data_IF_896952938082
#
_entry.id   IF_896952938082
#
_cell.length_a   1.000
_cell.length_b   1.000
_cell.length_c   1.000
_cell.angle_alpha   90.00
_cell.angle_beta   90.00
_cell.angle_gamma   90.00
#
_symmetry.space_group_name_H-M   'P 1'
#
loop_
_entity.id
_entity.type
_entity.pdbx_description
1 polymer ?
#
# COMPACT_ATOMS: atom_id res chain seq x y z
N UNK A 1 0.42 -1.38 -18.29
CA UNK A 1 1.16 -0.24 -18.64
C UNK A 1 2.56 0.03 -18.28
N UNK A 2 3.23 0.78 -18.44
CA UNK A 2 4.31 1.09 -17.61
C UNK A 2 4.82 1.70 -16.39
N UNK A 3 3.81 2.70 -16.25
CA UNK A 3 3.73 3.57 -15.13
C UNK A 3 2.24 3.84 -14.88
N UNK A 4 1.91 4.65 -13.86
CA UNK A 4 0.37 5.62 -13.25
C UNK A 4 1.44 7.38 -12.92
N UNK A 5 0.65 8.25 -13.10
CA UNK A 5 0.90 9.41 -12.14
C UNK A 5 -0.41 9.56 -10.83
N UNK A 6 0.60 9.10 -10.09
CA UNK A 6 -0.11 9.92 -8.99
C UNK A 6 0.06 10.76 -8.12
N UNK A 7 -0.47 12.14 -8.30
CA UNK A 7 -0.01 13.54 -7.49
C UNK A 7 1.45 13.77 -7.88
N UNK A 8 1.38 13.71 -9.51
CA UNK A 8 2.81 14.14 -9.83
C UNK A 8 3.97 12.83 -9.94
N UNK A 9 3.48 11.87 -8.94
CA UNK A 9 4.53 10.52 -8.74
C UNK A 9 4.67 9.69 -9.83
N UNK A 10 5.47 8.66 -10.25
CA UNK A 10 5.35 7.80 -10.85
C UNK A 10 5.35 6.64 -10.02
N UNK A 11 4.46 5.54 -9.96
CA UNK A 11 3.88 4.71 -9.73
C UNK A 11 4.35 3.61 -10.79
N UNK A 12 5.11 2.27 -10.57
CA UNK A 12 5.75 1.37 -11.58
C UNK A 12 5.32 -0.02 -10.36
N UNK A 13 5.01 -0.98 -11.27
CA UNK A 13 4.54 -2.14 -10.71
C UNK A 13 5.54 -3.19 -10.20
N UNK A 14 5.44 -3.65 -9.18
CA UNK A 14 6.18 -4.67 -9.30
C UNK A 14 6.98 -5.44 -10.37
N UNK A 15 6.14 -6.18 -10.88
CA UNK A 15 6.21 -7.12 -12.17
C UNK A 15 7.17 -6.47 -13.28
N UNK A 16 7.12 -5.32 -13.23
CA UNK A 16 8.17 -4.47 -14.14
C UNK A 16 9.69 -3.97 -13.29
N UNK A 17 9.46 -4.29 -12.03
CA UNK A 17 10.46 -4.19 -11.56
C UNK A 17 11.75 -4.97 -11.00
N UNK A 18 10.82 -6.05 -11.68
CA UNK A 18 12.14 -7.42 -11.87
C UNK A 18 12.80 -7.91 -13.18
N UNK A 19 13.93 -7.81 -12.80
CA UNK A 19 15.08 -7.37 -13.04
C UNK A 19 16.13 -6.28 -12.84
N UNK A 20 15.54 -4.92 -12.56
CA UNK A 20 16.42 -3.47 -12.46
C UNK A 20 16.73 -3.35 -11.60
N UNK A 21 16.89 -4.46 -10.28
CA UNK A 21 17.26 -3.76 -8.98
C UNK A 21 16.19 -3.15 -8.13
N UNK A 22 15.39 -2.54 -8.50
CA UNK A 22 13.85 -2.01 -7.64
C UNK A 22 12.95 -2.67 -6.81
N UNK A 23 13.05 -2.18 -5.77
CA UNK A 23 12.05 -3.27 -4.63
C UNK A 23 10.72 -2.73 -5.25
N UNK A 24 9.76 -3.66 -3.98
CA UNK A 24 8.46 -3.69 -4.71
C UNK A 24 7.86 -2.49 -4.21
N UNK A 25 6.99 -2.02 -5.31
CA UNK A 25 6.03 -0.54 -5.07
C UNK A 25 5.19 -1.08 -4.49
N UNK A 26 5.04 -0.28 -3.12
CA UNK A 26 4.25 -0.45 -2.05
C UNK A 26 3.45 0.75 -1.91
N UNK A 27 1.97 0.38 -1.89
CA UNK A 27 0.75 1.81 -2.03
C UNK A 27 0.19 1.50 -0.78
N UNK A 28 -0.50 2.60 -0.46
CA UNK A 28 -1.92 2.70 0.24
C UNK A 28 -3.05 3.07 -0.27
N UNK A 29 -3.99 2.25 0.03
CA UNK A 29 -5.34 2.93 0.04
C UNK A 29 -6.46 2.85 1.42
N UNK A 30 -7.46 3.57 1.36
CA UNK A 30 -8.23 3.29 2.32
C UNK A 30 -9.65 2.59 1.60
N UNK A 31 -10.13 1.55 2.82
CA UNK A 31 -11.39 0.98 2.69
C UNK A 31 -12.31 0.62 3.96
N UNK A 32 -13.73 1.31 4.01
CA UNK A 32 -14.41 1.32 5.47
C UNK A 32 -13.48 2.03 6.52
N UNK A 33 -12.97 3.23 6.25
CA UNK A 33 -12.40 3.73 7.02
C UNK A 33 -11.27 3.46 7.15
N UNK A 34 -10.30 2.41 7.18
CA UNK A 34 -9.73 1.92 7.65
C UNK A 34 -8.26 1.78 6.56
N UNK A 35 -7.29 2.11 6.50
CA UNK A 35 -5.75 2.06 5.95
C UNK A 35 -5.60 0.69 5.36
N UNK A 36 -4.91 0.36 3.89
CA UNK A 36 -4.74 -1.05 3.80
C UNK A 36 -3.17 -0.38 3.07
N UNK A 37 -1.65 -1.27 3.53
CA UNK A 37 -0.58 -1.26 2.68
C UNK A 37 -0.93 -2.58 1.83
N UNK A 38 -0.38 -2.05 1.28
CA UNK A 38 -0.27 -3.40 -0.52
C UNK A 38 0.76 -3.08 -1.37
N UNK A 39 0.89 -4.65 -1.88
CA UNK A 39 2.00 -4.49 -3.31
C UNK A 39 1.38 -4.64 -4.56
N UNK A 40 1.92 -3.28 -5.40
CA UNK A 40 1.20 -3.14 -6.77
C UNK A 40 1.63 -4.02 -7.49
N UNK A 41 1.58 -5.27 -7.61
CA UNK A 41 2.14 -5.86 -8.88
C UNK A 41 1.50 -5.55 -10.19
N UNK A 42 0.69 -5.18 -10.74
CA UNK A 42 0.40 -5.63 -12.08
C UNK A 42 -0.89 -4.34 -11.95
N UNK A 43 -0.30 -3.01 -13.50
CA UNK A 43 -1.30 -1.77 -13.76
C UNK A 43 -2.14 -2.42 -15.18
N UNK A 44 -3.00 -2.76 -15.19
CA UNK A 44 -3.92 -2.95 -16.53
C UNK A 44 -5.07 -2.15 -16.49
N UNK A 45 -5.50 -2.27 -17.99
CA UNK A 45 -6.96 -1.61 -18.73
C UNK A 45 -7.36 -2.97 -18.43
N UNK A 46 -8.98 -2.89 -18.59
CA UNK A 46 -10.19 -3.77 -18.67
C UNK A 46 -11.04 -3.28 -19.82
N UNK A 47 -11.43 -3.52 -20.55
CA UNK A 47 -12.44 -3.50 -20.92
C UNK A 47 -14.19 -4.34 -21.55
N UNK A 48 -15.12 -4.70 -21.16
CA UNK A 48 -15.89 -4.84 -21.73
C UNK A 48 -16.81 -4.46 -22.63
N UNK A 49 -17.12 -5.99 -23.41
CA UNK A 49 -18.07 -5.71 -24.84
C UNK A 49 -19.55 -4.86 -24.34
N UNK A 50 -20.47 -3.71 -24.48
CA UNK A 50 -21.35 -3.17 -24.80
C UNK A 50 -21.23 -2.08 -23.84
N UNK A 51 -20.05 -1.93 -23.00
CA UNK A 51 -19.52 -1.02 -21.84
C UNK A 51 -18.91 0.23 -22.63
N UNK A 52 -19.35 1.39 -23.09
CA UNK A 52 -18.82 2.54 -23.72
C UNK A 52 -17.45 2.94 -22.89
N UNK A 53 -16.33 2.78 -23.83
CA UNK A 53 -14.89 2.98 -23.65
C UNK A 53 -14.17 4.14 -23.04
N UNK A 54 -15.70 5.09 -22.91
CA UNK A 54 -15.35 6.29 -22.27
C UNK A 54 -14.51 6.27 -20.64
N UNK A 55 -14.69 5.50 -20.22
CA UNK A 55 -13.69 5.35 -18.96
C UNK A 55 -12.52 4.73 -19.08
N UNK A 56 -11.02 5.43 -19.32
CA UNK A 56 -9.84 4.79 -18.93
C UNK A 56 -9.36 4.30 -18.40
N UNK A 57 -9.95 4.07 -17.52
CA UNK A 57 -9.65 3.23 -15.83
C UNK A 57 -9.26 2.01 -16.05
N UNK A 58 -7.12 2.43 -15.08
CA UNK A 58 -6.77 2.00 -15.19
C UNK A 58 -7.24 0.95 -14.18
N UNK A 59 -6.90 -0.24 -14.01
CA UNK A 59 -6.94 -1.10 -12.70
C UNK A 59 -4.90 -1.30 -11.77
N UNK A 60 -5.17 -1.97 -10.62
CA UNK A 60 -4.24 -2.63 -10.18
C UNK A 60 -4.63 -3.48 -9.32
N UNK A 61 -3.45 -4.41 -9.70
CA UNK A 61 -3.55 -5.95 -8.77
C UNK A 61 -2.56 -5.87 -7.77
N UNK A 62 -3.41 -5.72 -6.45
CA UNK A 62 -2.49 -5.84 -5.37
C UNK A 62 -2.70 -6.65 -4.49
N UNK A 63 -1.33 -7.06 -4.16
CA UNK A 63 -1.36 -7.84 -2.67
C UNK A 63 -1.34 -7.14 -1.06
N UNK A 64 -2.02 -7.78 -0.69
CA UNK A 64 -2.27 -6.70 0.61
C UNK A 64 -1.32 -7.27 1.55
N UNK A 65 -0.65 -6.29 2.59
CA UNK A 65 -0.20 -6.80 3.62
C UNK A 65 -1.15 -7.42 4.72
N UNK A 66 -0.48 -8.34 5.54
CA UNK A 66 -1.19 -9.44 6.46
C UNK A 66 -1.24 -8.34 7.76
N UNK A 67 -2.38 -7.82 8.11
CA UNK A 67 -2.32 -6.82 9.78
C UNK A 67 -1.73 -7.22 10.66
N UNK A 68 -0.94 -6.86 11.71
CA UNK A 68 -0.08 -7.90 12.89
C UNK A 68 -0.99 -7.33 13.64
N UNK A 69 -1.24 -7.97 14.31
CA UNK A 69 -1.87 -8.26 15.78
C UNK A 69 -1.13 -7.90 16.78
N UNK A 70 0.06 -8.13 16.80
CA UNK A 70 1.14 -7.41 17.67
C UNK A 70 1.76 -6.21 17.56
N UNK A 71 1.84 -5.43 18.58
CA UNK A 71 2.46 -4.01 18.35
C UNK A 71 3.85 -4.16 19.17
N UNK A 72 4.92 -4.00 18.23
CA UNK A 72 6.52 -3.85 18.70
C UNK A 72 6.81 -3.24 20.08
N UNK A 73 5.66 -2.52 20.56
CA UNK A 73 6.38 -1.63 21.98
C UNK A 73 5.33 -2.06 23.17
N UNK A 74 5.72 -2.77 23.99
CA UNK A 74 5.17 -3.17 25.53
C UNK A 74 4.64 -2.00 26.06
N UNK A 75 4.71 -0.66 25.95
CA UNK A 75 3.95 0.20 26.91
C UNK A 75 2.83 0.95 25.45
N UNK A 76 2.04 1.18 26.26
CA UNK A 76 0.91 2.11 25.63
C UNK A 76 0.86 3.42 25.46
N UNK A 77 2.21 3.55 24.77
CA UNK A 77 2.73 4.77 23.57
C UNK A 77 3.27 4.27 22.51
N UNK A 78 3.33 4.18 21.61
CA UNK A 78 4.60 4.26 19.93
C UNK A 78 4.78 5.79 20.64
N UNK A 79 6.36 5.56 19.97
CA UNK A 79 6.91 7.34 19.71
C UNK A 79 6.09 7.75 18.88
N UNK A 80 5.21 7.08 18.20
CA UNK A 80 4.51 7.72 16.60
C UNK A 80 3.32 8.18 16.88
N UNK A 81 2.79 7.72 17.86
CA UNK A 81 1.76 8.40 18.49
C UNK A 81 1.50 9.66 18.44
N UNK A 82 2.58 10.83 18.76
CA UNK A 82 2.36 12.25 18.93
C UNK A 82 3.07 12.75 16.95
N UNK A 83 2.59 11.86 16.17
CA UNK A 83 2.87 11.97 14.98
C UNK A 83 2.20 11.18 13.93
N UNK A 84 0.99 11.25 14.02
CA UNK A 84 -0.40 10.48 13.74
C UNK A 84 -0.35 10.73 11.87
N UNK A 85 0.26 11.89 11.52
CA UNK A 85 0.59 11.98 10.41
C UNK A 85 1.28 11.10 9.15
N UNK A 86 2.04 10.47 10.17
CA UNK A 86 3.37 9.66 9.57
C UNK A 86 2.31 8.47 9.41
N UNK A 87 0.91 8.28 9.34
CA UNK A 87 0.35 6.88 9.21
C UNK A 87 1.02 5.22 9.45
N UNK A 88 1.49 5.46 10.83
CA UNK A 88 2.34 4.37 11.06
C UNK A 88 1.62 3.39 10.83
N UNK A 89 1.61 2.19 9.94
CA UNK A 89 0.91 0.69 10.30
C UNK A 89 1.79 -0.36 10.88
N UNK A 90 1.62 -1.24 11.54
CA UNK A 90 2.70 -2.31 11.31
C UNK A 90 1.73 -3.61 10.92
N UNK A 91 2.56 -4.72 10.27
CA UNK A 91 2.50 -5.86 9.57
C UNK A 91 3.24 -7.04 9.83
N UNK A 92 2.14 -8.13 9.92
CA UNK A 92 2.75 -9.57 9.58
C UNK A 92 4.49 -9.57 8.54
N UNK A 93 5.96 -9.65 9.40
CA UNK A 93 6.74 -9.85 8.60
C UNK A 93 6.53 -10.97 7.20
N UNK A 94 6.70 -10.50 5.98
CA UNK A 94 6.72 -11.25 5.11
C UNK A 94 5.53 -11.45 4.81
N UNK A 95 4.43 -11.62 5.34
CA UNK A 95 3.10 -12.21 5.29
C UNK A 95 1.97 -11.23 4.48
N UNK A 96 1.49 -11.86 3.14
CA UNK A 96 0.22 -11.07 2.69
C UNK A 96 -0.77 -12.27 3.12
N UNK A 97 -2.13 -10.86 2.87
CA UNK A 97 -3.40 -11.65 3.25
C UNK A 97 -3.65 -12.74 2.19
N UNK A 98 -5.21 -13.42 2.43
CA UNK A 98 -5.70 -14.37 1.26
C UNK A 98 -6.32 -13.65 0.57
N UNK A 99 -6.74 -13.63 -1.17
CA UNK A 99 -7.17 -13.26 -1.61
C UNK A 99 -8.36 -13.09 -1.45
N UNK A 100 -9.27 -14.34 -1.14
CA UNK A 100 -10.78 -14.21 -0.37
C UNK A 100 -10.96 -13.68 0.86
N UNK A 101 -9.92 -13.23 1.74
CA UNK A 101 -10.34 -12.91 2.82
C UNK A 101 -11.06 -11.55 3.24
N UNK A 102 -12.69 -11.45 3.29
CA UNK A 102 -13.64 -10.50 3.28
C UNK A 102 -13.17 -9.14 4.30
N UNK A 103 -12.38 -9.59 5.24
CA UNK A 103 -11.14 -8.31 6.06
C UNK A 103 -10.33 -6.76 5.11
N UNK A 104 -10.45 -7.92 3.87
CA UNK A 104 -9.06 -7.04 3.05
C UNK A 104 -9.83 -6.70 2.03
N UNK A 105 -9.34 -5.79 1.21
CA UNK A 105 -9.78 -5.06 0.04
C UNK A 105 -9.48 -5.44 -1.21
N UNK A 106 -10.59 -5.99 -1.69
CA UNK A 106 -10.35 -6.73 -3.44
C UNK A 106 -9.05 -6.45 -3.85
N UNK A 107 -8.34 -7.62 -4.27
CA UNK A 107 -7.41 -7.59 -5.17
C UNK A 107 -7.02 -6.76 -6.41
N UNK A 108 -8.21 -6.49 -6.75
CA UNK A 108 -8.29 -5.87 -7.97
C UNK A 108 -8.71 -4.22 -7.76
N UNK A 109 -8.09 -3.16 -8.11
CA UNK A 109 -8.51 -1.54 -7.54
C UNK A 109 -8.69 -0.86 -8.70
N UNK A 110 -9.44 0.54 -9.45
CA UNK A 110 -9.24 1.21 -10.00
C UNK A 110 -7.59 1.83 -9.31
N UNK A 111 -6.95 2.18 -9.96
CA UNK A 111 -5.65 3.20 -9.27
C UNK A 111 -5.87 4.61 -8.99
N UNK A 112 -6.97 5.13 -9.52
CA UNK A 112 -7.98 6.45 -8.51
C UNK A 112 -7.98 6.03 -6.89
N UNK A 113 -8.22 4.99 -6.19
CA UNK A 113 -8.03 4.42 -4.85
C UNK A 113 -6.70 4.18 -4.57
N UNK A 114 -5.91 4.57 -5.02
CA UNK A 114 -4.53 4.47 -4.76
C UNK A 114 -4.55 6.30 -4.06
N UNK A 115 -4.07 6.04 -2.28
CA UNK A 115 -4.12 7.46 -2.13
C UNK A 115 -2.40 7.79 -2.15
N UNK A 116 -1.98 6.71 -1.64
CA UNK A 116 -0.19 7.35 -2.18
C UNK A 116 0.56 6.11 -2.11
N UNK A 117 1.87 6.00 -1.92
CA UNK A 117 2.75 5.45 -1.98
C UNK A 117 3.65 5.39 -0.48
N UNK A 118 3.73 3.94 -0.47
CA UNK A 118 4.74 3.51 1.53
C UNK A 118 5.93 3.24 1.54
N UNK A 119 6.76 3.68 2.45
CA UNK A 119 7.96 2.98 2.58
C UNK A 119 7.71 2.17 3.34
N UNK A 120 8.42 0.76 3.51
CA UNK A 120 8.67 0.33 4.54
C UNK A 120 10.22 -0.08 5.16
N UNK A 121 9.89 -0.10 6.41
CA UNK A 121 11.44 -0.12 7.39
C UNK A 121 10.83 -1.89 7.53
N UNK A 122 12.14 -2.50 8.61
CA UNK A 122 11.27 -3.58 8.83
C UNK A 122 12.14 -3.15 10.30
N UNK A 123 11.16 -3.98 11.42
CA UNK A 123 11.42 -3.83 12.87
C UNK A 123 11.96 -5.62 13.77
N UNK A 124 13.52 -5.09 13.61
CA UNK A 124 14.12 -6.51 13.80
C UNK A 124 13.73 -6.66 15.37
N UNK A 125 12.49 -6.95 16.04
CA UNK A 125 12.01 -7.53 17.37
C UNK A 125 11.78 -9.13 17.06
N UNK A 126 11.54 -9.97 18.25
CA UNK A 126 10.74 -10.96 18.12
C UNK A 126 9.49 -10.92 18.73
N UNK A 127 8.63 -11.11 17.23
CA UNK A 127 8.63 -11.77 16.02
C UNK A 127 9.17 -9.97 15.22
N UNK A 128 9.72 -10.73 14.16
CA UNK A 128 9.78 -9.35 13.23
C UNK A 128 8.43 -9.04 12.33
N UNK A 129 8.34 -7.87 12.35
CA UNK A 129 7.24 -6.98 11.61
C UNK A 129 8.10 -6.24 10.54
N UNK A 130 7.27 -5.80 10.12
CA UNK A 130 7.39 -4.82 8.83
C UNK A 130 6.35 -3.59 9.69
N UNK A 131 7.00 -2.43 9.42
CA UNK A 131 6.45 -1.09 9.51
C UNK A 131 6.09 -0.14 8.20
N UNK A 132 5.01 0.57 7.82
CA UNK A 132 5.06 0.84 6.77
C UNK A 132 4.74 2.43 7.21
N UNK A 133 5.10 3.46 6.60
CA UNK A 133 4.56 5.14 6.78
C UNK A 133 4.21 6.00 5.40
N UNK A 134 3.30 6.46 5.25
CA UNK A 134 2.42 6.91 4.36
C UNK A 134 3.81 7.56 3.96
N UNK A 135 3.94 7.99 2.28
CA UNK A 135 4.62 8.90 1.82
C UNK A 135 3.54 10.14 1.14
N UNK A 136 2.41 10.55 1.74
CA UNK A 136 1.74 11.81 1.13
C UNK A 136 2.61 12.42 1.47
N UNK A 137 1.92 14.09 0.72
CA UNK A 137 2.34 15.01 1.25
C UNK A 137 2.14 15.72 2.43
N UNK A 138 2.67 15.43 3.61
CA UNK A 138 2.17 15.68 4.75
C UNK A 138 3.15 16.75 4.75
N UNK A 139 2.43 18.21 4.98
CA UNK A 139 3.48 19.20 6.18
C UNK A 139 3.92 18.75 7.27
N UNK A 140 4.91 18.05 7.43
CA UNK A 140 6.02 17.92 8.53
C UNK A 140 6.31 18.96 8.82
N UNK A 141 5.62 19.68 9.93
CA UNK A 141 6.28 20.73 10.41
C UNK A 141 7.23 20.62 11.38
N UNK A 142 8.26 20.24 10.88
CA UNK A 142 9.51 20.46 12.44
C UNK A 142 9.36 21.80 13.10
N UNK A 143 8.99 21.28 14.38
CA UNK A 143 8.54 22.61 15.47
C UNK A 143 10.14 22.76 15.86
#
# INVERSE_FOLDING_TARGET
YNYVLLDGRRITSTQRNRGRNFGSCLIYSEFNEEGFAGELQIIFKHSQDGVSSSSQTLFGFVRWMKRSMMTPLTSNQFIWDDFPELGIETWEYNAFAPQDDPEYPPVVLPIERIKCQVARGVFRTRPRMWVTTTLDRVLCRLV
#
